data_IF_524741542780
#
_entry.id   IF_524741542780
#
_cell.length_a   1.000
_cell.length_b   1.000
_cell.length_c   1.000
_cell.angle_alpha   90.00
_cell.angle_beta   90.00
_cell.angle_gamma   90.00
#
_symmetry.space_group_name_H-M   'P 1'
#
loop_
_entity.id
_entity.type
_entity.pdbx_description
1 polymer ?
#
# COMPACT_ATOMS: atom_id res chain seq x y z
N UNK A 1 17.93 87.01 -29.01
CA UNK A 1 17.51 86.50 -28.09
C UNK A 1 17.20 84.72 -27.70
N UNK A 2 18.32 84.19 -28.13
CA UNK A 2 18.05 82.66 -28.69
C UNK A 2 19.41 81.86 -27.44
N UNK A 3 20.05 82.81 -26.96
CA UNK A 3 20.93 81.53 -26.03
C UNK A 3 21.20 81.76 -24.37
N UNK A 4 19.32 81.94 -24.05
CA UNK A 4 19.33 81.83 -22.87
C UNK A 4 18.16 80.62 -22.10
N UNK A 5 18.08 80.18 -22.86
CA UNK A 5 16.95 79.18 -22.84
C UNK A 5 17.33 77.74 -22.77
N UNK A 6 19.16 77.39 -22.95
CA UNK A 6 19.37 76.48 -22.61
C UNK A 6 20.67 76.11 -21.15
N UNK A 7 19.87 77.13 -20.76
CA UNK A 7 20.74 76.61 -18.90
C UNK A 7 20.28 76.32 -18.32
N UNK A 8 18.66 75.52 -17.99
CA UNK A 8 18.06 75.31 -16.49
C UNK A 8 17.59 73.84 -16.68
N UNK A 9 18.17 72.73 -17.55
CA UNK A 9 17.93 71.80 -17.30
C UNK A 9 18.89 70.59 -17.46
N UNK A 10 20.01 70.44 -16.25
CA UNK A 10 20.74 69.80 -15.97
C UNK A 10 20.62 69.40 -14.51
N UNK A 11 19.42 68.68 -13.78
CA UNK A 11 18.90 67.84 -13.24
C UNK A 11 19.81 66.45 -12.71
N UNK A 12 21.31 66.15 -12.17
CA UNK A 12 21.17 65.20 -12.31
C UNK A 12 20.09 64.26 -11.78
N UNK A 13 20.44 63.18 -13.26
CA UNK A 13 20.15 61.67 -12.89
C UNK A 13 20.65 61.28 -11.75
N UNK A 14 20.21 60.96 -10.53
CA UNK A 14 20.22 59.84 -9.68
C UNK A 14 20.50 58.60 -10.03
N UNK A 15 21.30 58.05 -10.71
CA UNK A 15 21.36 56.85 -11.18
C UNK A 15 21.43 55.83 -9.44
N UNK A 16 20.06 55.58 -9.36
CA UNK A 16 19.45 54.92 -8.27
C UNK A 16 20.03 53.25 -9.29
N UNK A 17 21.22 52.45 -8.96
CA UNK A 17 21.78 51.59 -9.35
C UNK A 17 20.66 50.69 -8.42
N UNK A 18 19.58 50.02 -9.30
CA UNK A 18 18.77 49.07 -9.26
C UNK A 18 19.32 47.52 -8.96
N UNK A 19 20.03 47.73 -7.74
CA UNK A 19 20.72 45.79 -7.52
C UNK A 19 19.33 45.18 -7.90
N UNK A 20 19.52 44.72 -9.23
CA UNK A 20 18.22 44.25 -9.57
C UNK A 20 18.63 42.22 -9.22
N UNK A 21 19.96 42.44 -8.56
CA UNK A 21 19.98 40.75 -7.71
C UNK A 21 20.09 40.60 -6.32
N UNK A 22 19.63 40.89 -5.52
CA UNK A 22 19.24 40.79 -4.49
C UNK A 22 17.63 40.05 -4.30
N UNK A 23 16.69 39.83 -4.97
CA UNK A 23 15.74 38.67 -4.93
C UNK A 23 16.50 37.20 -5.50
N UNK A 24 17.04 36.79 -5.07
CA UNK A 24 17.35 35.52 -4.65
C UNK A 24 16.13 34.99 -3.61
N UNK A 25 15.27 34.75 -4.78
CA UNK A 25 14.18 33.92 -3.58
C UNK A 25 14.94 32.37 -3.27
N UNK A 26 15.21 32.63 -2.18
CA UNK A 26 15.79 31.28 -1.58
C UNK A 26 14.67 30.58 -0.97
N UNK A 27 14.03 29.87 -1.45
CA UNK A 27 12.91 28.91 -1.24
C UNK A 27 13.72 28.46 0.18
N UNK A 28 12.37 28.70 1.63
CA UNK A 28 13.40 28.14 2.36
C UNK A 28 12.94 26.72 2.67
N UNK A 29 12.39 26.19 1.88
CA UNK A 29 11.78 24.86 2.40
C UNK A 29 13.30 24.08 0.90
N UNK A 30 13.97 23.32 2.09
CA UNK A 30 14.62 22.47 0.76
C UNK A 30 14.92 20.91 1.09
N UNK A 31 15.15 20.17 0.15
CA UNK A 31 14.68 18.34 0.43
C UNK A 31 15.82 18.24 1.16
N UNK A 32 16.61 18.67 1.71
CA UNK A 32 17.50 18.55 3.03
C UNK A 32 16.22 18.76 4.05
N UNK A 33 15.77 19.91 4.36
CA UNK A 33 15.56 20.19 5.64
C UNK A 33 14.05 19.46 5.46
N UNK A 34 13.38 18.63 4.39
CA UNK A 34 12.34 18.08 4.72
C UNK A 34 12.66 16.63 4.90
N UNK A 35 13.88 16.04 4.25
CA UNK A 35 14.75 14.81 4.70
C UNK A 35 14.69 14.79 6.84
N UNK A 36 15.32 16.06 6.98
CA UNK A 36 15.22 15.94 8.31
C UNK A 36 14.27 15.95 9.19
N UNK A 37 13.46 16.50 8.64
CA UNK A 37 11.60 16.38 9.42
C UNK A 37 11.46 15.36 9.28
N UNK A 38 11.72 14.59 8.11
CA UNK A 38 10.48 12.94 7.84
C UNK A 38 11.32 12.48 8.96
N UNK A 39 12.70 11.96 9.42
CA UNK A 39 13.70 11.31 9.85
C UNK A 39 13.32 11.69 11.34
N UNK A 40 13.14 12.51 11.91
CA UNK A 40 12.84 13.10 13.27
C UNK A 40 11.43 12.61 13.11
N UNK A 41 10.50 13.11 12.95
CA UNK A 41 9.30 12.37 13.30
C UNK A 41 8.86 10.16 12.84
N UNK A 42 10.20 9.73 11.83
CA UNK A 42 10.09 8.83 11.95
C UNK A 42 10.63 7.39 13.18
N UNK A 43 12.14 8.20 13.44
CA UNK A 43 12.55 8.55 14.53
C UNK A 43 12.49 8.45 16.41
N UNK A 44 11.17 9.71 16.19
CA UNK A 44 10.52 10.10 17.40
C UNK A 44 11.76 11.22 18.47
N UNK A 45 12.59 11.35 17.92
CA UNK A 45 13.88 12.26 18.13
C UNK A 45 14.72 12.92 17.27
N UNK A 46 15.29 14.09 17.65
CA UNK A 46 16.51 14.64 17.44
C UNK A 46 17.73 13.97 17.07
N UNK A 47 18.08 13.17 18.33
CA UNK A 47 19.29 12.83 18.37
C UNK A 47 19.40 11.26 17.64
N UNK A 48 18.12 10.41 17.87
CA UNK A 48 18.14 9.35 16.77
C UNK A 48 17.60 9.55 14.95
N UNK A 49 17.43 10.98 15.06
CA UNK A 49 17.58 11.44 13.40
C UNK A 49 19.06 11.46 13.04
N UNK A 50 19.60 12.35 13.71
CA UNK A 50 20.95 12.74 13.35
C UNK A 50 21.89 11.37 13.07
N UNK A 51 21.28 10.24 14.42
CA UNK A 51 22.29 9.13 13.62
C UNK A 51 21.89 8.55 12.38
N UNK A 52 20.53 8.55 12.02
CA UNK A 52 20.15 7.77 10.99
C UNK A 52 20.75 8.82 9.65
N UNK A 53 21.29 10.00 9.88
CA UNK A 53 21.34 10.78 8.63
C UNK A 53 22.82 11.24 8.72
N UNK A 54 23.42 10.51 9.54
CA UNK A 54 25.13 10.62 9.77
C UNK A 54 25.39 11.69 9.76
N UNK A 55 24.51 12.43 10.76
CA UNK A 55 24.62 13.80 11.25
C UNK A 55 24.84 14.25 12.69
N UNK A 56 25.28 15.22 13.33
CA UNK A 56 25.98 15.82 14.81
C UNK A 56 24.18 16.48 14.80
N UNK A 57 23.63 16.18 16.15
CA UNK A 57 22.20 16.68 16.73
C UNK A 57 22.76 18.29 16.48
N UNK A 58 23.62 18.97 16.98
CA UNK A 58 23.73 19.88 16.20
C UNK A 58 22.85 20.91 15.05
N UNK A 59 23.66 19.75 13.85
CA UNK A 59 23.03 20.35 12.52
C UNK A 59 21.52 19.93 12.44
N UNK A 60 21.03 18.72 12.75
CA UNK A 60 19.59 18.45 13.10
C UNK A 60 18.74 19.82 13.21
N UNK A 61 19.29 20.43 14.56
CA UNK A 61 18.75 21.04 15.50
C UNK A 61 18.70 22.79 14.41
N UNK A 62 19.96 22.64 14.03
CA UNK A 62 20.04 23.84 13.33
C UNK A 62 19.09 24.01 12.25
N UNK A 63 18.71 22.50 11.22
CA UNK A 63 18.09 22.52 10.00
C UNK A 63 16.98 23.23 10.53
N UNK A 64 16.09 22.61 11.47
CA UNK A 64 15.12 22.93 11.47
C UNK A 64 14.61 24.18 12.33
N UNK A 65 15.77 24.45 12.73
CA UNK A 65 15.18 26.23 13.48
C UNK A 65 15.47 26.85 12.98
N UNK A 66 16.15 26.80 11.97
CA UNK A 66 16.55 27.79 10.55
C UNK A 66 15.02 27.76 9.49
N UNK A 67 14.22 26.37 9.13
CA UNK A 67 13.09 26.24 8.45
C UNK A 67 11.87 26.74 9.55
N UNK A 68 11.61 26.69 10.67
CA UNK A 68 10.67 27.17 11.34
C UNK A 68 10.69 28.69 11.62
N UNK A 69 12.02 29.11 11.44
CA UNK A 69 12.36 30.58 11.42
C UNK A 69 12.04 31.70 10.07
N UNK A 70 12.19 30.75 8.78
CA UNK A 70 12.21 30.90 7.81
C UNK A 70 10.63 31.52 7.43
N UNK A 71 9.85 30.36 7.91
CA UNK A 71 8.59 29.81 7.86
C UNK A 71 7.25 30.72 8.63
N UNK A 72 8.60 31.31 9.82
CA UNK A 72 7.84 31.63 10.95
C UNK A 72 6.53 31.03 11.57
N UNK A 73 7.12 30.02 11.97
CA UNK A 73 6.30 28.98 12.81
C UNK A 73 6.80 28.04 13.06
N UNK A 74 6.58 27.45 14.27
CA UNK A 74 6.89 26.31 15.05
C UNK A 74 6.22 24.87 14.49
N UNK A 75 6.96 24.34 14.15
CA UNK A 75 7.01 22.67 13.40
C UNK A 75 6.96 21.69 14.67
N UNK A 76 7.55 22.00 15.39
CA UNK A 76 7.85 21.00 16.56
C UNK A 76 7.39 21.38 18.07
N UNK A 77 6.28 21.25 18.83
CA UNK A 77 6.46 20.99 20.26
C UNK A 77 7.42 20.40 21.03
N UNK A 78 7.99 21.74 22.00
CA UNK A 78 9.03 21.39 22.55
C UNK A 78 9.01 21.21 23.71
N UNK A 79 7.38 20.92 24.09
CA UNK A 79 7.41 20.86 25.72
C UNK A 79 6.95 19.83 26.33
N UNK A 80 7.54 18.53 25.61
CA UNK A 80 7.64 16.87 26.43
C UNK A 80 9.06 16.66 25.66
N UNK A 81 9.21 15.28 26.37
CA UNK A 81 10.77 14.53 25.82
C UNK A 81 10.93 13.87 25.08
N UNK A 82 9.77 14.02 23.84
CA UNK A 82 9.66 13.27 22.96
C UNK A 82 9.16 14.63 21.39
N UNK A 83 9.74 14.50 20.49
CA UNK A 83 9.63 15.13 19.76
C UNK A 83 8.67 14.87 18.69
N UNK A 84 7.33 15.85 18.95
CA UNK A 84 6.18 16.11 18.39
C UNK A 84 5.80 17.21 17.63
N UNK A 85 5.12 16.71 16.50
CA UNK A 85 4.85 17.69 15.49
C UNK A 85 3.83 18.59 15.62
N UNK A 86 3.72 20.10 15.41
CA UNK A 86 2.35 20.90 15.26
C UNK A 86 1.48 20.48 14.70
N UNK A 87 0.52 20.97 14.15
CA UNK A 87 -0.38 20.67 12.99
C UNK A 87 0.14 21.50 11.67
N UNK A 88 0.77 22.70 11.85
CA UNK A 88 2.06 23.10 10.55
C UNK A 88 2.81 22.16 10.24
N UNK A 89 3.93 21.42 11.38
CA UNK A 89 4.30 20.64 11.26
C UNK A 89 4.19 19.42 10.46
N UNK A 90 2.96 19.09 11.15
CA UNK A 90 2.36 17.81 10.37
C UNK A 90 1.77 17.93 8.26
N UNK A 91 1.46 19.00 8.48
CA UNK A 91 1.14 19.67 6.64
C UNK A 91 2.33 19.88 6.43
N UNK A 92 3.57 20.46 6.61
CA UNK A 92 4.64 20.57 5.96
C UNK A 92 5.05 18.88 5.69
N UNK A 93 5.22 18.09 6.69
CA UNK A 93 5.88 16.89 6.72
C UNK A 93 5.07 15.91 5.34
N UNK A 94 3.48 15.78 5.19
CA UNK A 94 2.77 15.06 4.51
C UNK A 94 2.78 15.73 3.43
N UNK A 95 2.85 17.14 2.76
CA UNK A 95 3.76 17.79 1.39
C UNK A 95 4.88 17.08 1.16
N UNK A 96 5.36 17.37 2.12
CA UNK A 96 7.28 17.68 1.80
C UNK A 96 7.41 15.59 1.38
N UNK A 97 6.86 15.20 2.22
CA UNK A 97 7.38 13.40 1.73
C UNK A 97 6.50 13.89 0.49
N UNK A 98 5.16 13.83 -0.50
CA UNK A 98 5.28 14.13 -1.83
C UNK A 98 6.34 14.24 -2.53
N UNK A 99 6.89 15.28 -2.33
CA UNK A 99 7.97 16.60 -3.02
C UNK A 99 9.42 15.30 -2.96
N UNK A 100 9.61 14.81 -1.69
CA UNK A 100 11.06 14.05 -1.50
C UNK A 100 10.69 12.41 -2.67
N UNK A 101 9.28 12.03 -2.41
CA UNK A 101 9.29 11.09 -3.81
C UNK A 101 9.07 11.33 -4.73
N UNK A 102 8.82 12.71 -5.37
CA UNK A 102 8.74 13.33 -6.78
C UNK A 102 10.27 13.62 -6.97
N UNK A 103 10.82 14.28 -6.10
CA UNK A 103 12.72 14.27 -6.36
C UNK A 103 13.33 13.01 -6.78
N UNK A 104 12.92 11.54 -5.70
CA UNK A 104 13.48 10.53 -5.53
C UNK A 104 13.14 9.75 -7.38
N UNK A 105 12.08 9.84 -7.73
CA UNK A 105 11.05 9.51 -9.26
C UNK A 105 11.89 10.00 -10.18
N UNK A 106 12.52 11.77 -10.27
CA UNK A 106 12.92 12.41 -11.11
C UNK A 106 14.39 11.99 -11.23
N UNK A 107 15.02 11.26 -10.66
CA UNK A 107 16.71 10.85 -10.74
C UNK A 107 16.72 9.53 -10.90
N UNK A 108 15.66 8.51 -10.31
CA UNK A 108 15.70 7.22 -10.86
C UNK A 108 14.91 7.08 -12.71
N UNK A 109 14.27 8.26 -13.03
CA UNK A 109 14.13 8.45 -14.19
C UNK A 109 15.52 8.82 -15.08
N UNK A 110 16.29 10.37 -14.82
CA UNK A 110 17.11 10.44 -15.42
C UNK A 110 18.50 9.26 -15.63
N UNK A 111 18.37 8.09 -14.75
CA UNK A 111 19.55 6.83 -14.27
C UNK A 111 18.73 5.76 -15.45
N UNK A 112 17.70 5.59 -15.34
CA UNK A 112 17.01 4.61 -16.12
C UNK A 112 16.80 5.28 -17.56
N UNK A 113 17.00 6.25 -17.92
CA UNK A 113 17.17 7.26 -19.85
C UNK A 113 18.66 6.60 -19.97
N UNK A 114 19.98 7.17 -18.83
CA UNK A 114 21.09 6.44 -19.12
C UNK A 114 21.49 5.10 -19.12
N UNK A 115 20.81 4.04 -18.48
CA UNK A 115 21.16 2.82 -18.56
C UNK A 115 19.97 1.95 -19.38
N UNK A 116 18.64 2.56 -19.22
CA UNK A 116 17.54 1.45 -19.75
C UNK A 116 16.97 0.30 -18.49
N UNK A 117 17.74 0.44 -17.57
CA UNK A 117 17.13 0.14 -16.17
C UNK A 117 17.31 0.63 -15.18
N UNK A 118 16.10 0.34 -14.18
CA UNK A 118 16.11 0.82 -13.21
C UNK A 118 16.60 0.27 -12.06
N UNK A 119 17.33 1.38 -11.51
CA UNK A 119 18.47 1.06 -10.08
C UNK A 119 18.09 0.49 -9.37
N UNK A 120 16.38 1.45 -8.81
CA UNK A 120 15.74 0.18 -7.32
C UNK A 120 14.33 0.17 -8.44
N UNK A 121 14.31 -1.32 -8.55
CA UNK A 121 12.42 -1.86 -8.42
C UNK A 121 11.92 -2.28 -7.25
N UNK A 122 10.90 -1.21 -7.12
CA UNK A 122 9.92 -1.44 -5.37
C UNK A 122 8.64 -2.30 -6.07
N UNK A 123 8.76 -3.73 -5.45
CA UNK A 123 7.37 -4.80 -5.42
C UNK A 123 6.35 -4.31 -4.10
N UNK A 124 5.17 -3.95 -4.61
CA UNK A 124 4.56 -4.24 -3.54
C UNK A 124 3.59 -5.53 -3.58
N UNK A 125 3.37 -6.33 -2.36
CA UNK A 125 2.55 -7.78 -2.46
C UNK A 125 1.70 -7.17 -1.62
N UNK A 126 0.20 -7.51 -1.87
CA UNK A 126 -0.39 -7.69 -0.89
C UNK A 126 -0.45 -9.13 -0.20
N UNK A 127 -0.91 -9.18 0.86
CA UNK A 127 -0.63 -10.30 1.92
C UNK A 127 -1.87 -11.31 1.54
N UNK A 128 -2.43 -11.25 -0.18
CA UNK A 128 -3.39 -12.27 0.04
C UNK A 128 -2.18 -13.19 -1.25
N UNK A 129 -1.24 -12.51 -1.62
CA UNK A 129 -0.23 -13.13 -2.69
C UNK A 129 0.43 -13.88 -1.50
N UNK A 130 0.77 -15.24 -1.47
CA UNK A 130 1.76 -15.96 -0.59
C UNK A 130 3.22 -15.32 -1.16
N UNK A 131 3.87 -14.81 -0.36
CA UNK A 131 5.65 -14.57 -0.93
C UNK A 131 6.53 -15.45 -1.23
N UNK A 132 6.29 -16.65 -0.90
CA UNK A 132 6.75 -18.09 -1.06
C UNK A 132 6.48 -18.34 -2.82
N UNK A 133 5.66 -17.56 -3.47
CA UNK A 133 5.43 -17.91 -5.00
C UNK A 133 5.96 -16.72 -5.93
N UNK A 134 6.57 -15.64 -5.20
CA UNK A 134 7.29 -14.75 -5.10
C UNK A 134 8.91 -14.26 -5.63
N UNK A 135 9.55 -15.39 -4.30
CA UNK A 135 10.30 -15.63 -4.29
C UNK A 135 11.62 -16.31 -5.89
N UNK A 136 10.51 -17.56 -6.31
CA UNK A 136 11.17 -17.75 -7.52
C UNK A 136 11.30 -16.91 -8.63
N UNK A 137 10.16 -15.45 -8.72
CA UNK A 137 10.37 -14.84 -10.11
C UNK A 137 11.79 -13.82 -9.52
N UNK A 138 12.12 -13.48 -8.34
CA UNK A 138 12.98 -12.73 -7.82
C UNK A 138 14.18 -13.33 -8.17
N UNK A 139 14.40 -15.09 -7.93
CA UNK A 139 16.05 -15.59 -8.01
C UNK A 139 15.39 -15.53 -9.68
N UNK A 140 14.96 -15.67 -10.29
CA UNK A 140 14.80 -15.82 -11.81
C UNK A 140 15.24 -14.00 -12.58
N UNK A 141 14.74 -12.93 -12.14
CA UNK A 141 15.31 -11.76 -12.19
C UNK A 141 16.66 -11.85 -11.82
N UNK A 142 17.13 -12.03 -11.03
CA UNK A 142 18.79 -12.09 -10.87
C UNK A 142 19.34 -12.83 -11.79
N UNK A 143 18.94 -14.21 -11.92
CA UNK A 143 19.58 -15.02 -13.11
C UNK A 143 19.73 -13.83 -14.22
N UNK A 144 18.72 -13.08 -14.94
CA UNK A 144 19.01 -12.35 -15.99
C UNK A 144 19.57 -10.96 -16.06
N UNK A 145 19.39 -10.46 -14.70
CA UNK A 145 20.47 -9.52 -14.23
C UNK A 145 21.95 -9.87 -14.94
N UNK A 146 22.46 -10.72 -14.02
CA UNK A 146 23.83 -11.21 -14.37
C UNK A 146 24.14 -11.74 -16.15
N UNK A 147 23.07 -12.27 -16.37
CA UNK A 147 23.18 -13.29 -18.15
C UNK A 147 23.98 -11.72 -18.68
N UNK A 148 23.26 -10.64 -18.62
CA UNK A 148 23.09 -9.57 -19.50
C UNK A 148 23.97 -8.57 -19.42
N UNK A 149 24.99 -8.79 -18.23
CA UNK A 149 25.90 -7.69 -17.47
C UNK A 149 25.87 -6.45 -17.12
N UNK A 150 23.72 -6.56 -16.47
CA UNK A 150 22.59 -5.61 -17.07
C UNK A 150 23.08 -5.06 -14.94
N UNK A 151 23.39 -3.45 -14.88
CA UNK A 151 23.57 -3.07 -14.10
C UNK A 151 22.24 -3.61 -12.47
N UNK A 152 23.14 -3.53 -11.60
CA UNK A 152 22.41 -4.09 -10.02
C UNK A 152 21.15 -3.18 -9.45
N UNK A 153 20.13 -3.58 -10.39
CA UNK A 153 18.99 -3.62 -10.01
C UNK A 153 18.38 -3.76 -8.48
N UNK A 154 18.33 -2.93 -7.76
CA UNK A 154 18.09 -3.64 -6.32
C UNK A 154 16.30 -3.92 -5.83
N UNK A 155 16.31 -5.00 -5.53
CA UNK A 155 14.95 -5.54 -5.82
C UNK A 155 14.43 -5.06 -3.77
N UNK A 156 13.75 -4.18 -4.06
CA UNK A 156 12.67 -3.82 -2.57
C UNK A 156 10.99 -4.23 -2.84
N UNK A 157 10.92 -5.33 -1.45
CA UNK A 157 9.43 -5.56 -1.60
C UNK A 157 9.29 -5.56 -0.07
N UNK A 158 7.99 -4.92 -0.31
CA UNK A 158 7.12 -4.58 0.68
C UNK A 158 5.43 -5.55 0.69
N UNK A 159 5.11 -5.66 1.96
CA UNK A 159 3.69 -6.22 2.40
C UNK A 159 2.92 -5.15 2.53
N UNK A 160 1.03 -5.43 1.70
CA UNK A 160 0.66 -4.14 1.76
C UNK A 160 -0.73 -5.52 1.68
N UNK A 161 -1.86 -4.87 2.66
CA UNK A 161 -3.52 -5.18 2.88
C UNK A 161 -4.46 -4.18 2.43
N UNK A 162 -5.09 -4.58 1.66
CA UNK A 162 -6.59 -4.19 1.20
C UNK A 162 -5.75 -3.31 0.37
N UNK A 163 -6.38 -2.11 0.63
CA UNK A 163 -6.31 -0.66 -0.58
C UNK A 163 -4.78 -0.35 -0.34
N UNK A 164 -4.09 -0.67 0.86
CA UNK A 164 -2.47 -0.58 0.98
C UNK A 164 -1.68 -0.46 -0.44
N UNK A 165 -2.21 -1.54 -0.95
CA UNK A 165 -1.53 -1.97 -1.90
C UNK A 165 -1.79 -0.98 -3.49
N UNK A 166 -3.23 -0.11 -3.59
CA UNK A 166 -3.02 0.79 -4.62
C UNK A 166 -2.51 2.20 -3.81
N UNK A 167 -2.83 2.16 -2.74
CA UNK A 167 -2.04 3.76 -1.75
C UNK A 167 -0.24 3.92 -2.07
N UNK A 168 0.21 2.63 -1.81
CA UNK A 168 1.70 2.12 -2.42
C UNK A 168 1.95 2.77 -3.95
N UNK A 169 0.98 2.73 -4.65
CA UNK A 169 1.55 2.57 -6.01
C UNK A 169 1.10 4.04 -6.37
N UNK A 170 -0.36 4.52 -6.23
CA UNK A 170 -0.41 5.64 -6.25
C UNK A 170 1.05 6.45 -5.66
N UNK A 171 0.93 6.39 -4.23
CA UNK A 171 2.08 7.27 -3.70
C UNK A 171 3.25 7.62 -4.23
N UNK A 172 3.88 5.98 -5.06
CA UNK A 172 5.05 5.94 -5.84
C UNK A 172 5.89 5.45 -4.29
N UNK A 173 5.58 4.56 -3.62
CA UNK A 173 5.86 3.54 -2.91
C UNK A 173 6.33 2.42 -3.42
N UNK A 174 5.93 2.08 -4.72
CA UNK A 174 5.86 0.94 -5.56
C UNK A 174 5.87 1.21 -7.03
N UNK A 175 6.56 0.46 -7.48
CA UNK A 175 6.89 0.48 -9.04
C UNK A 175 5.55 -0.23 -9.84
N UNK A 176 5.50 -1.52 -9.06
CA UNK A 176 4.93 -2.78 -9.41
C UNK A 176 3.89 -2.74 -7.98
N UNK A 177 2.51 -3.61 -7.95
CA UNK A 177 2.08 -3.94 -7.26
C UNK A 177 1.84 -5.79 -7.07
N UNK A 178 1.57 -6.58 -6.83
CA UNK A 178 1.32 -7.92 -6.92
C UNK A 178 0.22 -8.59 -5.88
N UNK A 179 -1.18 -8.58 -6.45
CA UNK A 179 -2.28 -9.22 -6.04
C UNK A 179 -3.19 -7.88 -5.12
N UNK A 180 -3.19 -6.76 -5.80
CA UNK A 180 -4.36 -5.44 -5.90
C UNK A 180 -5.42 -6.04 -5.68
N UNK A 181 -6.16 -5.74 -4.87
CA UNK A 181 -7.53 -6.16 -4.79
C UNK A 181 -8.73 -5.08 -5.34
N UNK A 182 -9.86 -5.60 -6.15
CA UNK A 182 -10.54 -4.99 -7.01
C UNK A 182 -10.07 -3.97 -7.55
N UNK A 183 -10.60 -2.84 -7.66
CA UNK A 183 -10.17 -1.59 -8.70
C UNK A 183 -9.84 -0.62 -8.71
N UNK A 184 -8.75 -0.24 -9.41
CA UNK A 184 -8.29 0.67 -9.06
C UNK A 184 -8.41 2.31 -8.35
N UNK A 185 -7.95 3.30 -7.85
CA UNK A 185 -8.75 4.14 -7.34
C UNK A 185 -8.82 5.34 -9.17
N UNK A 186 -10.18 6.23 -8.49
CA UNK A 186 -10.10 6.93 -9.58
C UNK A 186 -8.97 7.92 -9.70
N UNK A 187 -9.04 8.66 -10.59
CA UNK A 187 -7.72 9.72 -11.41
C UNK A 187 -6.73 8.96 -12.50
N UNK A 188 -7.27 7.33 -12.85
CA UNK A 188 -6.62 6.68 -13.95
C UNK A 188 -4.83 6.41 -14.05
N UNK A 189 -4.42 6.38 -15.25
CA UNK A 189 -2.93 6.49 -14.59
C UNK A 189 -2.13 4.89 -14.26
N UNK A 190 -3.19 4.17 -14.55
CA UNK A 190 -2.56 2.52 -14.34
C UNK A 190 -2.90 1.50 -15.15
N UNK A 191 -1.98 0.47 -15.45
CA UNK A 191 -2.00 -0.68 -16.28
C UNK A 191 -2.14 -1.70 -15.48
N UNK A 192 -3.02 -2.78 -15.88
CA UNK A 192 -3.55 -3.41 -14.78
C UNK A 192 -3.67 -5.02 -15.74
N UNK A 193 -3.26 -6.21 -14.87
CA UNK A 193 -3.04 -7.41 -15.49
C UNK A 193 -4.07 -8.41 -14.33
N UNK A 194 -4.97 -9.20 -14.80
CA UNK A 194 -5.41 -9.63 -13.91
C UNK A 194 -4.56 -11.33 -13.71
N UNK A 195 -4.39 -11.39 -12.42
CA UNK A 195 -3.45 -12.45 -11.51
C UNK A 195 -4.77 -13.73 -11.61
N UNK A 196 -5.48 -13.48 -10.92
CA UNK A 196 -6.88 -14.66 -10.45
C UNK A 196 -7.79 -13.73 -9.56
N UNK A 197 -8.75 -14.30 -9.49
CA UNK A 197 -9.95 -14.69 -8.63
C UNK A 197 -10.43 -15.51 -7.48
N UNK A 198 -9.94 -14.41 -6.33
CA UNK A 198 -9.78 -15.36 -5.01
C UNK A 198 -11.00 -15.69 -4.76
N UNK A 199 -11.41 -16.96 -4.67
CA UNK A 199 -12.40 -17.25 -3.86
C UNK A 199 -12.46 -17.53 -2.56
N UNK A 200 -13.23 -16.87 -1.88
CA UNK A 200 -13.53 -16.38 -0.53
C UNK A 200 -14.67 -17.37 0.59
N UNK A 201 -14.19 -17.94 1.48
CA UNK A 201 -14.96 -18.78 2.28
C UNK A 201 -15.53 -18.07 3.69
N UNK A 202 -16.47 -18.27 3.64
CA UNK A 202 -16.77 -17.63 5.59
C UNK A 202 -16.34 -19.16 6.22
N UNK A 203 -15.54 -18.85 7.10
CA UNK A 203 -14.95 -19.63 7.79
C UNK A 203 -14.82 -19.61 9.69
N UNK A 204 -14.97 -20.45 10.78
CA UNK A 204 -15.03 -20.58 11.96
C UNK A 204 -14.23 -21.71 12.46
N UNK A 205 -14.19 -21.16 13.87
CA UNK A 205 -13.31 -22.85 14.75
C UNK A 205 -14.67 -23.50 14.77
N UNK A 206 -14.16 -24.96 15.29
CA UNK A 206 -14.90 -25.96 15.07
C UNK A 206 -15.81 -25.63 17.04
N UNK A 207 -15.03 -24.90 17.60
CA UNK A 207 -15.84 -24.63 18.90
C UNK A 207 -16.77 -22.97 18.91
N UNK A 208 -16.73 -22.90 17.70
CA UNK A 208 -17.57 -21.40 17.48
C UNK A 208 -19.17 -21.61 17.65
N UNK A 209 -19.78 -20.89 17.71
CA UNK A 209 -21.59 -20.91 18.01
C UNK A 209 -22.17 -21.24 16.69
N UNK A 210 -21.26 -20.51 15.46
CA UNK A 210 -21.67 -20.60 14.26
C UNK A 210 -21.26 -21.65 13.77
N UNK A 211 -20.76 -23.08 14.18
CA UNK A 211 -20.22 -23.77 13.55
C UNK A 211 -21.14 -24.64 13.22
N UNK A 212 -22.51 -24.98 14.64
CA UNK A 212 -23.53 -25.83 14.58
C UNK A 212 -24.63 -24.95 13.99
N UNK A 213 -24.56 -23.79 13.55
CA UNK A 213 -25.58 -22.71 13.18
C UNK A 213 -26.24 -23.19 11.87
N UNK A 214 -27.65 -23.42 11.38
CA UNK A 214 -28.10 -23.68 10.13
C UNK A 214 -27.51 -22.62 9.10
N UNK A 215 -27.81 -23.67 8.20
CA UNK A 215 -27.19 -22.72 7.14
C UNK A 215 -28.13 -22.70 5.73
N UNK A 216 -28.02 -21.38 5.47
CA UNK A 216 -27.17 -20.37 5.11
C UNK A 216 -27.48 -19.86 6.62
N UNK A 217 -26.21 -18.73 6.16
CA UNK A 217 -26.04 -17.80 7.90
C UNK A 217 -26.41 -16.56 6.95
N UNK A 218 -27.41 -16.07 7.92
CA UNK A 218 -27.86 -14.64 7.47
C UNK A 218 -26.56 -13.48 8.03
N UNK A 219 -26.58 -12.16 7.69
CA UNK A 219 -25.74 -10.87 8.26
C UNK A 219 -26.16 -10.79 9.68
N UNK A 220 -27.61 -10.93 9.78
CA UNK A 220 -28.16 -10.82 11.73
C UNK A 220 -27.56 -11.51 12.58
N UNK A 221 -27.40 -13.07 12.09
CA UNK A 221 -26.72 -14.11 12.71
C UNK A 221 -25.24 -14.01 13.12
N UNK A 222 -24.47 -13.21 11.89
CA UNK A 222 -22.88 -13.34 11.66
C UNK A 222 -22.80 -11.78 12.73
N UNK A 223 -23.64 -10.73 12.53
CA UNK A 223 -23.31 -9.79 13.25
C UNK A 223 -23.23 -9.74 15.13
N UNK A 224 -24.03 -11.00 15.52
CA UNK A 224 -24.25 -10.93 16.46
C UNK A 224 -22.50 -11.76 17.33
N UNK A 225 -21.75 -12.00 16.13
CA UNK A 225 -20.27 -12.31 16.79
C UNK A 225 -19.44 -11.42 16.30
N UNK A 226 -17.99 -11.62 16.63
CA UNK A 226 -16.84 -10.99 16.81
C UNK A 226 -16.62 -11.43 15.50
N UNK A 227 -16.38 -10.46 14.42
CA UNK A 227 -15.66 -10.50 13.60
C UNK A 227 -13.73 -10.25 13.25
N UNK A 228 -13.15 -10.98 12.65
CA UNK A 228 -12.04 -10.81 12.84
C UNK A 228 -11.40 -10.23 11.24
N UNK A 229 -10.99 -8.62 11.42
CA UNK A 229 -10.42 -8.07 10.02
C UNK A 229 -9.11 -7.81 10.29
N UNK A 230 -8.70 -8.19 8.84
CA UNK A 230 -7.52 -7.60 8.40
C UNK A 230 -7.49 -6.00 8.50
N UNK A 231 -6.30 -5.40 8.84
CA UNK A 231 -6.25 -3.66 9.28
C UNK A 231 -5.66 -3.80 7.57
N UNK A 232 -5.82 -2.28 6.96
CA UNK A 232 -5.81 -1.73 5.75
C UNK A 232 -5.05 -1.43 6.01
N UNK A 233 -3.39 -1.24 5.09
CA UNK A 233 -2.20 -0.76 5.04
C UNK A 233 -2.29 0.65 4.20
N UNK A 234 -3.34 0.97 3.75
CA UNK A 234 -3.22 2.59 3.39
C UNK A 234 -3.36 3.58 4.23
N UNK A 235 -2.34 4.62 3.82
CA UNK A 235 -1.99 5.64 4.33
C UNK A 235 -2.91 6.96 4.47
N UNK A 236 -3.45 6.96 2.86
CA UNK A 236 -4.08 8.29 2.51
C UNK A 236 -4.98 8.02 1.74
N UNK A 237 -5.65 6.76 1.67
CA UNK A 237 -6.69 6.86 0.97
C UNK A 237 -7.26 5.67 2.51
N UNK A 238 -8.91 6.42 2.27
CA UNK A 238 -9.60 5.69 2.99
C UNK A 238 -9.15 3.93 3.36
N UNK A 239 -9.53 3.70 4.39
CA UNK A 239 -9.30 2.28 4.83
C UNK A 239 -10.49 1.36 4.55
N UNK A 240 -9.83 0.64 3.72
CA UNK A 240 -11.16 0.20 3.08
C UNK A 240 -10.90 -1.73 4.27
N UNK A 241 -12.77 -2.08 4.54
CA UNK A 241 -12.70 -3.49 5.13
C UNK A 241 -13.69 -4.04 4.44
N UNK A 242 -12.99 -5.51 4.43
CA UNK A 242 -13.64 -6.74 4.13
C UNK A 242 -14.52 -7.53 4.72
N UNK A 243 -15.76 -7.47 4.83
CA UNK A 243 -16.98 -8.43 5.18
C UNK A 243 -17.31 -8.23 6.62
N UNK A 244 -17.01 -6.37 6.89
CA UNK A 244 -17.67 -6.61 7.78
C UNK A 244 -19.38 -5.75 7.83
N UNK A 245 -20.07 -6.08 9.04
CA UNK A 245 -21.01 -5.97 9.37
C UNK A 245 -21.39 -4.56 9.87
N UNK A 246 -22.20 -3.42 9.71
CA UNK A 246 -22.00 -2.51 10.70
C UNK A 246 -22.54 -2.47 12.03
N UNK A 247 -21.67 -1.91 13.11
CA UNK A 247 -22.45 -2.20 14.71
C UNK A 247 -21.35 -3.41 14.91
N UNK A 248 -20.79 -4.79 14.14
CA UNK A 248 -20.41 -5.92 15.09
C UNK A 248 -19.24 -5.58 15.44
N UNK A 249 -18.77 -6.37 16.62
CA UNK A 249 -17.69 -6.39 17.07
C UNK A 249 -16.73 -6.37 16.71
N UNK A 250 -15.34 -6.31 16.74
CA UNK A 250 -14.50 -6.52 15.45
C UNK A 250 -12.65 -6.76 16.29
N UNK A 251 -12.15 -7.32 16.43
CA UNK A 251 -10.62 -7.85 16.19
C UNK A 251 -9.85 -7.55 14.90
N UNK A 252 -9.57 -6.59 15.48
CA UNK A 252 -8.37 -5.84 13.76
C UNK A 252 -7.13 -6.56 13.94
N UNK A 253 -6.41 -7.22 13.15
CA UNK A 253 -4.93 -8.37 12.82
C UNK A 253 -4.20 -7.30 11.80
N UNK A 254 -3.00 -7.24 11.86
CA UNK A 254 -2.15 -6.73 10.65
C UNK A 254 -2.19 -7.34 9.44
N UNK A 255 -2.59 -8.66 9.46
CA UNK A 255 -2.86 -9.35 7.63
C UNK A 255 -3.72 -10.51 7.66
N UNK A 256 -3.79 -11.18 6.52
CA UNK A 256 -4.76 -12.01 6.58
C UNK A 256 -3.94 -13.64 6.97
N UNK A 257 -2.98 -13.63 7.46
CA UNK A 257 -2.10 -15.03 7.87
C UNK A 257 -2.83 -14.57 9.63
N UNK A 258 -1.95 -13.92 9.96
CA UNK A 258 -2.74 -13.69 11.17
C UNK A 258 -4.27 -13.72 11.88
N UNK A 259 -5.27 -13.11 10.40
CA UNK A 259 -6.70 -13.70 10.92
C UNK A 259 -6.91 -14.76 10.67
N UNK A 260 -6.13 -15.38 10.07
CA UNK A 260 -6.49 -16.76 9.87
C UNK A 260 -5.98 -17.27 11.42
N UNK A 261 -5.01 -17.36 11.62
CA UNK A 261 -4.92 -18.14 13.11
C UNK A 261 -5.64 -17.50 14.18
N UNK A 262 -6.02 -15.85 14.07
CA UNK A 262 -7.06 -15.81 15.09
C UNK A 262 -8.32 -16.62 15.10
N UNK A 263 -8.85 -16.76 13.63
CA UNK A 263 -9.97 -17.72 13.10
C UNK A 263 -9.79 -19.28 14.14
N UNK A 264 -8.93 -19.95 13.65
CA UNK A 264 -8.07 -21.07 14.38
C UNK A 264 -8.07 -21.05 15.16
N UNK A 265 -8.15 -20.29 16.12
CA UNK A 265 -7.66 -20.07 17.48
C UNK A 265 -9.24 -19.91 18.40
N UNK A 266 -10.55 -19.59 17.44
CA UNK A 266 -12.00 -19.08 18.05
C UNK A 266 -11.76 -18.19 18.00
N UNK A 267 -11.31 -16.96 17.83
CA UNK A 267 -11.44 -15.32 18.48
C UNK A 267 -12.41 -14.51 17.75
N UNK A 268 -12.88 -15.43 16.71
CA UNK A 268 -13.73 -14.88 15.91
C UNK A 268 -14.43 -15.76 14.65
N UNK A 269 -15.39 -14.73 13.33
CA UNK A 269 -15.56 -15.30 12.38
C UNK A 269 -15.51 -14.62 11.48
N UNK A 270 -15.01 -14.70 9.85
CA UNK A 270 -15.18 -13.65 9.06
C UNK A 270 -15.04 -14.63 7.55
N UNK A 271 -14.26 -13.75 6.41
CA UNK A 271 -14.16 -14.18 5.15
C UNK A 271 -12.70 -14.22 5.64
N UNK A 272 -12.59 -15.85 4.90
CA UNK A 272 -10.76 -16.07 4.24
C UNK A 272 -10.75 -16.53 2.30
N UNK A 273 -9.39 -16.75 2.46
CA UNK A 273 -9.17 -17.29 1.00
C UNK A 273 -9.58 -18.35 1.33
N UNK A 274 -10.10 -18.92 0.42
CA UNK A 274 -10.03 -20.64 0.11
C UNK A 274 -8.85 -21.55 -0.04
N UNK A 275 -8.03 -21.03 -0.37
CA UNK A 275 -7.13 -21.54 -0.66
C UNK A 275 -6.21 -21.79 0.25
N UNK A 276 -5.64 -20.51 1.29
CA UNK A 276 -4.79 -20.07 2.21
C UNK A 276 -5.98 -20.90 3.53
N UNK A 277 -7.04 -20.88 3.34
CA UNK A 277 -7.79 -22.05 4.73
C UNK A 277 -7.72 -23.11 4.53
N UNK A 278 -7.49 -23.75 3.22
CA UNK A 278 -7.49 -25.35 2.83
C UNK A 278 -6.89 -26.16 3.88
N UNK A 279 -5.57 -25.96 3.77
CA UNK A 279 -5.00 -26.90 5.00
C UNK A 279 -5.72 -27.19 6.42
N UNK A 280 -6.07 -25.86 7.05
CA UNK A 280 -6.99 -26.08 8.19
C UNK A 280 -8.62 -26.42 8.68
N UNK A 281 -8.88 -26.18 7.22
CA UNK A 281 -10.17 -27.28 6.95
C UNK A 281 -10.01 -28.59 7.05
N UNK A 282 -9.08 -28.55 5.83
CA UNK A 282 -8.89 -30.26 5.57
C UNK A 282 -8.19 -31.12 7.37
N UNK A 283 -7.58 -30.04 8.30
CA UNK A 283 -7.74 -31.06 9.59
C UNK A 283 -8.18 -30.63 10.06
N UNK A 284 -9.73 -29.90 9.76
CA UNK A 284 -10.74 -29.90 10.80
C UNK A 284 -10.86 -28.73 11.91
N UNK A 285 -9.92 -27.74 11.85
CA UNK A 285 -9.41 -27.02 12.55
C UNK A 285 -10.66 -25.49 12.24
N UNK A 286 -11.16 -25.46 10.96
CA UNK A 286 -11.86 -24.18 10.55
C UNK A 286 -13.31 -25.34 9.68
N UNK A 287 -14.31 -24.83 10.58
CA UNK A 287 -15.64 -25.43 9.47
C UNK A 287 -15.93 -23.81 8.49
N UNK A 288 -16.52 -24.82 7.34
CA UNK A 288 -17.04 -23.34 6.06
C UNK A 288 -18.24 -23.19 6.50
N UNK A 289 -19.03 -22.22 6.38
CA UNK A 289 -20.16 -22.10 6.31
C UNK A 289 -20.83 -21.70 5.14
N UNK A 290 -21.73 -21.58 4.63
CA UNK A 290 -22.51 -21.06 3.88
C UNK A 290 -23.06 -19.85 4.16
N UNK A 291 -23.02 -18.97 3.18
CA UNK A 291 -23.37 -17.54 3.49
C UNK A 291 -24.41 -17.05 2.93
N UNK A 292 -26.03 -16.05 2.83
CA UNK A 292 -26.72 -15.47 2.72
C UNK A 292 -26.29 -13.62 2.49
N UNK A 293 -26.41 -12.71 2.13
CA UNK A 293 -25.71 -13.38 0.23
C UNK A 293 -24.35 -13.86 -0.15
N UNK A 294 -24.04 -14.64 -1.10
CA UNK A 294 -22.73 -15.44 -1.42
C UNK A 294 -21.63 -14.13 -1.42
N UNK A 295 -20.51 -14.53 -0.74
CA UNK A 295 -19.60 -13.25 -1.26
C UNK A 295 -18.81 -13.56 -2.51
N UNK A 296 -18.81 -13.03 -3.23
CA UNK A 296 -18.46 -13.05 -5.13
C UNK A 296 -16.84 -13.14 -4.68
N UNK A 297 -16.07 -13.79 -5.53
CA UNK A 297 -14.74 -13.80 -5.78
C UNK A 297 -13.38 -12.46 -5.59
N UNK A 298 -12.73 -11.95 -5.28
CA UNK A 298 -11.82 -10.99 -5.17
C UNK A 298 -10.94 -11.14 -6.18
N UNK A 299 -10.73 -10.14 -7.42
CA UNK A 299 -9.81 -9.97 -8.65
C UNK A 299 -8.93 -9.80 -7.86
N UNK A 300 -7.97 -10.48 -8.00
CA UNK A 300 -6.37 -10.03 -7.76
C UNK A 300 -5.79 -9.43 -9.05
N UNK A 301 -4.70 -8.63 -9.31
CA UNK A 301 -4.34 -8.23 -10.25
C UNK A 301 -2.97 -7.55 -10.10
N UNK A 302 -2.30 -8.04 -10.87
CA UNK A 302 -0.81 -7.31 -10.94
C UNK A 302 -1.24 -5.67 -11.60
N UNK A 303 -0.29 -4.27 -11.24
CA UNK A 303 -0.95 -3.14 -11.14
C UNK A 303 0.33 -2.03 -11.44
N UNK A 304 0.66 -1.72 -12.11
CA UNK A 304 1.61 -0.61 -12.15
C UNK A 304 1.10 0.72 -13.15
N UNK A 305 2.19 1.78 -13.02
CA UNK A 305 2.15 3.25 -13.57
C UNK A 305 1.73 3.05 -15.22
N UNK A 306 1.24 3.89 -15.75
CA UNK A 306 1.29 4.04 -16.95
C UNK A 306 2.27 4.50 -18.00
N UNK A 307 3.54 4.95 -17.00
CA UNK A 307 4.71 5.41 -17.70
C UNK A 307 5.49 4.11 -18.31
N UNK A 308 6.11 4.82 -19.25
CA UNK A 308 7.28 3.86 -19.99
C UNK A 308 7.56 2.90 -19.45
N UNK A 309 7.49 1.09 -18.64
CA UNK A 309 8.89 0.56 -17.68
C UNK A 309 10.30 0.93 -18.35
N UNK A 310 10.91 0.88 -17.76
CA UNK A 310 12.57 0.12 -17.57
C UNK A 310 11.93 -1.45 -18.12
N UNK A 311 13.55 -1.65 -18.11
CA UNK A 311 13.42 -3.16 -18.45
C UNK A 311 13.51 -4.51 -16.89
N UNK A 312 14.00 -3.28 -15.91
CA UNK A 312 13.49 -4.41 -14.73
C UNK A 312 12.00 -4.59 -14.61
N UNK A 313 10.90 -3.08 -14.70
CA UNK A 313 9.79 -3.46 -14.50
C UNK A 313 9.27 -4.07 -15.41
N UNK A 314 9.75 -3.99 -16.70
CA UNK A 314 9.00 -4.88 -18.11
C UNK A 314 9.43 -6.47 -17.83
N UNK A 315 10.30 -6.68 -17.46
CA UNK A 315 10.71 -8.18 -17.54
C UNK A 315 9.43 -8.86 -15.93
N UNK A 316 9.15 -8.41 -15.01
CA UNK A 316 8.76 -8.13 -13.50
C UNK A 316 7.27 -8.57 -14.54
N UNK A 317 6.95 -7.86 -15.14
CA UNK A 317 5.48 -7.44 -15.99
C UNK A 317 5.48 -9.04 -16.51
N UNK A 318 6.04 -9.38 -17.31
CA UNK A 318 6.50 -10.33 -18.25
C UNK A 318 6.16 -11.65 -17.76
N UNK A 319 6.95 -11.62 -16.24
CA UNK A 319 7.00 -12.96 -15.63
C UNK A 319 5.81 -13.21 -14.95
N UNK A 320 5.40 -12.29 -14.38
CA UNK A 320 4.00 -12.58 -13.58
C UNK A 320 3.08 -12.67 -14.04
N UNK A 321 3.03 -12.22 -15.76
CA UNK A 321 2.01 -12.89 -16.77
C UNK A 321 2.11 -13.70 -17.20
N UNK A 322 3.58 -14.45 -17.36
CA UNK A 322 3.31 -16.09 -17.55
C UNK A 322 3.19 -17.01 -16.55
N UNK A 323 3.18 -16.31 -15.07
CA UNK A 323 2.94 -17.24 -14.33
C UNK A 323 1.62 -17.89 -14.04
N UNK A 324 1.12 -18.85 -13.27
CA UNK A 324 0.30 -19.78 -13.15
C UNK A 324 -0.38 -19.18 -11.98
N UNK A 325 -1.17 -18.68 -11.76
CA UNK A 325 -1.68 -17.93 -10.37
C UNK A 325 -3.33 -18.56 -10.17
N UNK A 326 -3.45 -19.90 -10.61
CA UNK A 326 -5.00 -20.34 -10.35
C UNK A 326 -4.96 -20.87 -9.60
N UNK A 327 -3.86 -21.25 -8.70
CA UNK A 327 -3.82 -21.57 -7.18
C UNK A 327 -4.96 -21.08 -6.43
N UNK A 328 -4.86 -19.28 -6.35
CA UNK A 328 -5.44 -18.68 -5.36
C UNK A 328 -6.68 -18.53 -5.54
N UNK A 329 -7.47 -19.45 -7.04
CA UNK A 329 -8.79 -19.57 -7.43
C UNK A 329 -9.38 -20.68 -6.37
N UNK A 330 -7.96 -21.73 -6.12
CA UNK A 330 -8.55 -23.19 -5.80
C UNK A 330 -9.15 -22.71 -4.04
N UNK A 331 -10.48 -23.34 -4.27
CA UNK A 331 -11.27 -24.32 -3.11
C UNK A 331 -10.78 -25.40 -2.31
N UNK A 332 -10.96 -25.50 -0.67
CA UNK A 332 -10.42 -26.57 -0.18
C UNK A 332 -10.98 -27.99 -1.15
N UNK A 333 -10.72 -28.42 -1.40
CA UNK A 333 -11.05 -29.85 -2.06
C UNK A 333 -12.07 -30.45 -1.25
N UNK A 334 -13.16 -30.61 -1.09
CA UNK A 334 -14.62 -30.80 -0.74
C UNK A 334 -14.05 -32.60 0.17
N UNK A 335 -14.35 -32.65 1.41
CA UNK A 335 -14.01 -33.48 2.01
C UNK A 335 -15.48 -34.55 1.69
N UNK A 336 -15.06 -35.89 1.75
CA UNK A 336 -16.42 -36.57 1.28
C UNK A 336 -17.56 -36.45 2.01
N UNK A 337 -17.24 -35.74 3.36
CA UNK A 337 -18.48 -35.64 3.76
C UNK A 337 -19.45 -34.24 3.19
N UNK A 338 -18.34 -33.39 2.70
CA UNK A 338 -19.48 -32.32 1.90
C UNK A 338 -19.98 -32.39 0.90
N UNK A 339 -19.09 -33.81 0.17
CA UNK A 339 -19.72 -34.23 -1.04
C UNK A 339 -20.67 -35.25 -0.79
N UNK A 340 -20.88 -35.61 -0.25
CA UNK A 340 -22.25 -36.53 0.42
C UNK A 340 -23.07 -35.79 0.67
N UNK A 341 -23.66 -34.41 1.42
CA UNK A 341 -24.42 -33.75 1.55
C UNK A 341 -24.81 -32.83 0.19
N UNK A 342 -23.44 -32.34 -0.38
CA UNK A 342 -24.04 -32.06 -1.86
C UNK A 342 -24.96 -32.43 -2.75
N UNK A 343 -23.95 -34.26 -2.70
CA UNK A 343 -25.03 -35.05 -3.83
C UNK A 343 -26.44 -35.51 -3.34
N UNK A 344 -26.89 -35.37 -1.82
CA UNK A 344 -27.77 -35.91 -1.22
C UNK A 344 -28.77 -34.48 -1.31
N UNK A 345 -28.86 -32.92 -0.98
CA UNK A 345 -29.28 -32.15 -2.01
C UNK A 345 -29.74 -32.10 -3.37
N UNK A 346 -28.65 -32.37 -3.92
CA UNK A 346 -29.18 -32.92 -5.21
C UNK A 346 -29.70 -33.73 -5.75
N UNK A 347 -30.26 -34.70 -4.49
CA UNK A 347 -30.93 -36.14 -4.81
C UNK A 347 -32.56 -35.24 -4.29
N UNK A 348 -32.49 -34.53 -3.32
CA UNK A 348 -33.93 -34.36 -2.58
C UNK A 348 -34.36 -33.15 -3.79
N UNK A 349 -33.78 -32.30 -4.33
CA UNK A 349 -34.06 -31.09 -5.10
C UNK A 349 -34.69 -31.79 -6.50
N UNK A 350 -34.10 -33.07 -6.90
CA UNK A 350 -34.63 -33.84 -7.79
C UNK A 350 -35.89 -34.48 -7.50
N UNK A 351 -35.84 -34.56 -6.67
CA UNK A 351 -37.35 -35.92 -6.16
C UNK A 351 -38.16 -34.85 -6.25
N UNK A 352 -38.49 -33.31 -5.18
CA UNK A 352 -39.17 -32.46 -5.34
C UNK A 352 -39.83 -31.81 -6.60
N UNK A 353 -39.19 -31.77 -7.30
CA UNK A 353 -39.11 -31.41 -8.75
C UNK A 353 -40.01 -32.61 -9.13
N UNK A 354 -39.83 -33.50 -9.31
CA UNK A 354 -40.55 -34.82 -9.73
C UNK A 354 -41.88 -35.09 -8.63
N UNK A 355 -41.89 -34.71 -7.68
CA UNK A 355 -43.17 -34.64 -6.55
C UNK A 355 -44.31 -33.43 -7.10
N UNK A 356 -43.85 -32.35 -8.11
CA UNK A 356 -44.79 -31.79 -8.45
C UNK A 356 -45.45 -31.42 -9.70
N UNK A 357 -45.50 -32.64 -10.10
CA UNK A 357 -45.90 -33.03 -11.68
C UNK A 357 -46.97 -34.08 -11.79
#
# INVERSE_FOLDING_TARGET
MVRAWLAARQRPILTQSFNIFEYTFAMPLSLDALTVLDAIDRRGSFAAAAVELDRVPSAITYTVRRLEDELDVLLFDRRGHRARLTSAGRLLLDDGRRLLTAADEIERRVQRVASGWETELRVAVDTLVPFARVLPLAASFFVECRARDAAHTRLKFSHEVLGGAWDALADGRADLVLGAPGDPPPGGGYRLRLMAEATMIFAVAPSHPLAAAKEPLTESQIAAYRAVAAADSSRRMAPRSAGLLAGQDTLTVPDIGTKLAAQVAGLGCGFLPAFLAAADVAAGRLVIKAVEPPRAPVRLQAAWREARPGRALAWWIAAVTQTDWRFLALGPTPTAAAATQTAARRRAAVTSAASRR
#
